data_IF_149208661745
#
_entry.id   IF_149208661745
#
_cell.length_a   1.000
_cell.length_b   1.000
_cell.length_c   1.000
_cell.angle_alpha   90.00
_cell.angle_beta   90.00
_cell.angle_gamma   90.00
#
_symmetry.space_group_name_H-M   'P 1'
#
loop_
_entity.id
_entity.type
_entity.pdbx_description
1 polymer ?
#
# COMPACT_ATOMS: atom_id res chain seq x y z
N UNK A 1 22.68 13.90 -0.93
CA UNK A 1 21.70 12.87 -1.94
C UNK A 1 20.97 14.12 -3.12
N UNK A 2 21.62 13.92 -4.72
CA UNK A 2 21.24 14.33 -5.53
C UNK A 2 20.20 13.71 -6.10
N UNK A 3 19.09 15.02 -6.11
CA UNK A 3 17.93 14.55 -6.81
C UNK A 3 18.15 14.25 -7.99
N UNK A 4 18.11 13.09 -8.82
CA UNK A 4 18.63 13.21 -10.66
C UNK A 4 17.09 13.77 -10.87
N UNK A 5 17.54 14.83 -11.83
CA UNK A 5 16.94 15.46 -12.72
C UNK A 5 16.48 14.56 -13.63
N UNK A 6 14.97 14.10 -13.41
CA UNK A 6 14.00 13.63 -14.87
C UNK A 6 14.40 14.33 -16.16
N UNK A 7 15.49 13.76 -17.14
CA UNK A 7 15.37 13.90 -18.03
C UNK A 7 14.34 14.05 -19.04
N UNK A 8 13.74 15.46 -18.87
CA UNK A 8 12.80 15.75 -19.69
C UNK A 8 13.24 16.17 -21.03
N UNK A 9 13.12 15.08 -22.17
CA UNK A 9 12.69 14.95 -23.79
C UNK A 9 11.90 14.08 -24.34
N UNK A 10 11.52 14.99 -25.78
CA UNK A 10 10.98 14.08 -26.29
C UNK A 10 11.37 12.76 -27.15
N UNK A 11 12.03 12.05 -26.13
CA UNK A 11 12.70 10.88 -26.04
C UNK A 11 11.48 9.59 -25.84
N UNK A 12 11.78 8.70 -26.95
CA UNK A 12 11.30 7.23 -26.62
C UNK A 12 11.34 7.05 -24.77
N UNK A 13 9.70 7.09 -24.91
CA UNK A 13 9.17 6.64 -23.54
C UNK A 13 9.00 5.27 -23.37
N UNK A 14 9.63 4.50 -23.08
CA UNK A 14 9.67 2.56 -23.46
C UNK A 14 8.24 2.20 -22.45
N UNK A 15 8.20 3.08 -21.29
CA UNK A 15 6.94 2.68 -20.52
C UNK A 15 5.56 3.33 -21.00
N UNK A 16 5.70 4.19 -21.74
CA UNK A 16 4.30 4.28 -22.70
C UNK A 16 4.04 3.37 -23.87
N UNK A 17 5.27 3.43 -24.47
CA UNK A 17 5.08 2.51 -25.59
C UNK A 17 4.59 0.91 -25.75
N UNK A 18 4.97 0.74 -24.05
CA UNK A 18 4.70 -0.86 -23.85
C UNK A 18 3.60 -0.47 -23.14
N UNK A 19 2.55 0.06 -22.85
CA UNK A 19 1.04 0.33 -22.38
C UNK A 19 0.63 0.80 -23.65
N UNK A 20 0.75 0.94 -24.94
CA UNK A 20 0.35 0.90 -25.83
C UNK A 20 0.23 0.01 -26.62
N UNK A 21 1.18 -1.22 -26.79
CA UNK A 21 1.11 -2.67 -27.40
C UNK A 21 0.42 -3.01 -26.69
N UNK A 22 0.38 -3.12 -25.13
CA UNK A 22 -0.36 -4.09 -24.40
C UNK A 22 -1.85 -3.45 -24.04
N UNK A 23 -2.46 -2.48 -24.71
CA UNK A 23 -3.84 -2.06 -25.18
C UNK A 23 -3.92 -2.43 -26.51
N UNK A 24 -3.18 -2.50 -27.66
CA UNK A 24 -3.68 -3.35 -28.78
C UNK A 24 -3.73 -4.81 -28.20
N UNK A 25 -2.76 -5.49 -28.15
CA UNK A 25 -2.54 -6.68 -27.86
C UNK A 25 -2.75 -7.40 -26.01
N UNK A 26 -3.52 -7.54 -25.14
CA UNK A 26 -3.04 -7.89 -23.72
C UNK A 26 -2.62 -9.12 -23.51
N UNK A 27 -2.71 -9.97 -24.57
CA UNK A 27 -2.24 -11.57 -24.32
C UNK A 27 -0.54 -11.42 -24.41
N UNK A 28 -0.24 -10.40 -25.00
CA UNK A 28 0.99 -10.50 -25.30
C UNK A 28 2.17 -10.95 -23.72
N UNK A 29 3.05 -11.62 -24.62
CA UNK A 29 4.14 -12.28 -23.81
C UNK A 29 5.28 -10.96 -23.25
N UNK A 30 6.08 -10.95 -22.25
CA UNK A 30 6.65 -9.66 -22.33
C UNK A 30 8.05 -9.99 -23.00
N UNK A 31 8.43 -10.94 -23.52
CA UNK A 31 9.41 -11.73 -24.77
C UNK A 31 9.10 -10.96 -25.89
N UNK A 32 7.93 -10.83 -26.39
CA UNK A 32 6.99 -10.17 -27.55
C UNK A 32 7.20 -9.04 -27.38
N UNK A 33 7.06 -8.30 -25.80
CA UNK A 33 6.83 -6.93 -26.58
C UNK A 33 8.37 -6.45 -26.51
N UNK A 34 9.41 -7.14 -25.63
CA UNK A 34 10.66 -6.63 -26.04
C UNK A 34 11.29 -6.63 -27.54
N UNK A 35 10.85 -7.80 -28.31
CA UNK A 35 11.01 -8.01 -29.70
C UNK A 35 9.92 -6.90 -30.57
N UNK A 36 9.22 -6.39 -30.13
CA UNK A 36 8.38 -5.97 -30.72
C UNK A 36 9.23 -3.90 -30.74
N UNK A 37 9.47 -3.69 -29.77
CA UNK A 37 10.09 -2.25 -28.75
C UNK A 37 11.27 -2.49 -29.60
N UNK A 38 12.47 -3.21 -29.46
CA UNK A 38 13.75 -3.31 -30.51
C UNK A 38 13.30 -3.26 -31.58
N UNK A 39 12.62 -3.81 -32.67
CA UNK A 39 12.29 -3.59 -33.93
C UNK A 39 11.73 -2.29 -34.19
N UNK A 40 10.81 -1.93 -33.33
CA UNK A 40 10.43 -0.09 -33.54
C UNK A 40 10.97 0.51 -33.06
N UNK A 41 12.03 0.37 -32.53
CA UNK A 41 13.61 1.49 -31.92
C UNK A 41 14.53 0.71 -32.10
N UNK A 42 15.09 0.42 -33.45
CA UNK A 42 16.15 0.09 -33.33
C UNK A 42 17.93 0.30 -32.73
N UNK A 43 17.47 2.48 -32.85
CA UNK A 43 18.70 3.12 -32.31
C UNK A 43 18.53 3.33 -31.21
N UNK A 44 17.55 3.10 -29.96
CA UNK A 44 17.49 2.93 -28.87
C UNK A 44 18.12 2.17 -27.57
N UNK A 45 18.91 2.29 -26.63
CA UNK A 45 19.85 1.53 -25.59
C UNK A 45 18.11 0.67 -24.99
N UNK A 46 17.52 -0.35 -25.03
CA UNK A 46 16.44 -1.21 -24.56
C UNK A 46 17.28 -2.14 -23.70
N UNK A 47 17.20 -1.93 -22.40
CA UNK A 47 18.03 -3.19 -21.49
C UNK A 47 16.61 -3.69 -21.44
N UNK A 48 16.93 -5.18 -21.46
CA UNK A 48 15.81 -6.13 -21.21
C UNK A 48 14.87 -6.39 -19.81
N UNK A 49 15.99 -6.11 -18.39
CA UNK A 49 15.75 -5.80 -16.94
C UNK A 49 15.20 -4.64 -16.86
N UNK A 50 14.70 -3.60 -17.68
CA UNK A 50 14.35 -2.48 -17.23
C UNK A 50 13.19 -2.63 -18.56
N UNK A 51 12.77 -3.04 -19.57
CA UNK A 51 11.50 -3.35 -20.19
C UNK A 51 10.71 -4.45 -19.25
N UNK A 52 11.15 -5.38 -18.52
CA UNK A 52 10.99 -6.67 -17.83
C UNK A 52 9.86 -5.52 -16.61
N UNK A 53 10.51 -4.95 -15.65
CA UNK A 53 10.31 -3.93 -15.17
C UNK A 53 8.84 -3.25 -15.68
N UNK A 54 9.01 -2.44 -16.70
CA UNK A 54 7.92 -1.78 -17.67
C UNK A 54 7.43 -2.45 -17.70
N UNK A 55 7.31 -3.75 -18.69
CA UNK A 55 5.89 -4.54 -18.61
C UNK A 55 5.27 -4.29 -17.45
N UNK A 56 5.57 -5.57 -16.57
CA UNK A 56 5.33 -5.75 -15.27
C UNK A 56 4.04 -4.62 -14.69
N UNK A 57 4.66 -3.42 -14.86
CA UNK A 57 3.85 -2.40 -14.15
C UNK A 57 3.17 -1.70 -15.26
N UNK A 58 2.99 -2.26 -16.52
CA UNK A 58 2.02 -1.61 -17.53
C UNK A 58 0.84 -2.25 -17.63
N UNK A 59 1.50 -4.22 -17.07
CA UNK A 59 -0.19 -5.04 -16.87
C UNK A 59 -0.44 -4.67 -15.54
N UNK A 60 0.28 -4.55 -15.02
CA UNK A 60 -0.63 -3.77 -13.15
C UNK A 60 -1.61 -3.03 -13.93
N UNK A 61 -1.16 -1.80 -14.28
CA UNK A 61 -1.61 -0.13 -14.78
C UNK A 61 -3.12 -0.86 -15.43
N UNK A 62 -3.21 -1.70 -16.25
CA UNK A 62 -4.48 -1.96 -17.28
C UNK A 62 -4.93 -3.12 -16.99
N UNK A 63 -4.72 -3.62 -15.46
CA UNK A 63 -5.64 -4.17 -14.55
C UNK A 63 -5.44 -6.05 -15.69
N UNK A 64 -4.84 -6.60 -16.68
CA UNK A 64 -3.90 -7.83 -17.24
C UNK A 64 -3.22 -8.37 -15.97
N UNK A 65 -2.85 -8.15 -14.98
CA UNK A 65 -2.79 -9.24 -13.85
C UNK A 65 -3.53 -10.20 -13.46
N UNK A 66 -3.59 -11.29 -13.88
CA UNK A 66 -4.30 -12.26 -13.08
C UNK A 66 -4.47 -12.29 -11.96
N UNK A 67 -6.37 -12.71 -11.60
CA UNK A 67 -6.54 -12.51 -9.89
C UNK A 67 -5.89 -12.50 -8.90
N UNK A 68 -4.59 -12.66 -8.58
CA UNK A 68 -3.66 -13.10 -7.35
C UNK A 68 -2.64 -11.60 -6.80
N UNK A 69 -2.95 -10.44 -7.94
CA UNK A 69 -2.32 -9.12 -8.50
C UNK A 69 -2.38 -8.33 -7.61
N UNK A 70 -3.42 -8.06 -6.45
CA UNK A 70 -3.68 -7.05 -5.71
C UNK A 70 -3.00 -6.73 -4.54
N UNK A 71 -1.61 -6.72 -4.98
CA UNK A 71 -0.62 -6.17 -3.86
C UNK A 71 -1.51 -4.14 -4.06
N UNK A 72 -2.32 -4.03 -3.34
CA UNK A 72 -2.41 -2.85 -2.85
C UNK A 72 -1.03 -2.18 -2.64
N UNK A 73 -1.06 -1.07 -2.95
CA UNK A 73 -0.01 -0.08 -2.96
C UNK A 73 -0.26 0.50 -1.12
N UNK A 74 0.07 -0.19 -0.79
CA UNK A 74 0.77 0.31 0.81
C UNK A 74 1.87 1.32 0.67
N UNK A 75 1.30 2.45 0.64
CA UNK A 75 2.17 3.29 0.49
C UNK A 75 2.39 4.04 2.13
N UNK A 76 2.78 2.70 2.09
CA UNK A 76 2.90 2.98 3.90
C UNK A 76 4.13 2.03 4.13
N UNK A 77 5.48 2.51 4.62
CA UNK A 77 6.61 2.13 4.98
C UNK A 77 6.39 0.58 5.56
N UNK A 78 7.05 -0.23 4.94
CA UNK A 78 7.05 -1.77 5.42
C UNK A 78 7.51 -1.93 6.87
N UNK A 79 7.21 -1.74 7.57
CA UNK A 79 7.75 -1.73 9.20
C UNK A 79 7.65 -3.18 8.97
N UNK A 80 8.96 -4.48 8.84
CA UNK A 80 8.70 -5.71 9.02
C UNK A 80 8.21 -6.43 9.83
N UNK A 81 6.86 -6.94 9.95
CA UNK A 81 6.32 -7.55 11.30
C UNK A 81 7.04 -9.15 11.24
N UNK A 82 7.97 -8.98 12.38
CA UNK A 82 8.81 -10.13 12.69
C UNK A 82 7.30 -10.73 13.41
N UNK A 83 7.24 -12.38 12.88
CA UNK A 83 6.55 -12.62 13.01
C UNK A 83 6.61 -13.39 14.60
N UNK A 84 5.74 -13.02 15.60
CA UNK A 84 5.81 -13.32 16.98
C UNK A 84 4.93 -14.65 16.98
N UNK A 85 6.05 -15.68 17.42
CA UNK A 85 6.01 -17.05 18.12
C UNK A 85 4.50 -16.99 18.88
N UNK A 86 3.57 -17.78 19.57
CA UNK A 86 2.75 -17.65 19.79
C UNK A 86 3.27 -17.87 21.37
N UNK A 87 2.96 -17.02 22.08
CA UNK A 87 3.38 -16.43 23.36
C UNK A 87 2.37 -17.29 24.34
N UNK A 88 2.75 -18.04 24.99
CA UNK A 88 1.96 -18.87 26.26
C UNK A 88 1.66 -18.06 27.26
N UNK A 89 0.34 -17.76 27.77
CA UNK A 89 -0.90 -16.96 28.73
C UNK A 89 0.00 -16.37 29.68
N UNK A 90 -0.51 -14.96 29.59
CA UNK A 90 -0.54 -14.33 30.88
C UNK A 90 0.30 -13.44 30.67
N UNK A 91 1.17 -12.23 30.06
CA UNK A 91 1.93 -10.85 30.89
C UNK A 91 0.98 -9.64 30.66
N UNK A 92 0.70 -9.56 31.55
CA UNK A 92 0.28 -7.78 31.45
C UNK A 92 1.36 -6.65 31.07
N UNK A 93 1.67 -6.56 30.27
CA UNK A 93 2.53 -5.36 29.94
C UNK A 93 2.14 -4.08 30.00
N UNK A 94 2.29 -3.78 31.47
CA UNK A 94 1.89 -2.20 31.00
C UNK A 94 3.04 -1.56 30.70
N UNK A 95 3.05 -0.96 29.14
CA UNK A 95 3.29 -0.31 28.61
C UNK A 95 3.73 1.49 28.80
N UNK A 96 4.34 1.53 29.37
CA UNK A 96 4.17 2.89 29.66
C UNK A 96 4.25 4.05 28.51
N UNK A 97 4.06 3.36 27.42
CA UNK A 97 3.74 4.44 26.01
C UNK A 97 2.26 4.68 25.83
N UNK A 98 1.70 6.30 26.24
CA UNK A 98 0.38 6.51 25.59
C UNK A 98 0.06 5.45 24.01
N UNK A 99 -1.09 4.66 24.02
CA UNK A 99 -1.19 3.97 22.74
C UNK A 99 -2.02 5.21 22.21
N UNK A 100 -1.67 5.79 20.97
CA UNK A 100 -1.96 6.69 20.22
C UNK A 100 -3.55 6.39 19.28
N UNK A 101 -4.16 4.92 19.64
CA UNK A 101 -5.14 4.40 19.16
C UNK A 101 -6.14 4.90 19.99
N UNK A 102 -5.63 4.48 21.10
CA UNK A 102 -6.58 4.59 22.42
C UNK A 102 -6.96 5.93 22.56
N UNK A 103 -6.05 6.81 22.39
CA UNK A 103 -6.25 8.50 22.24
C UNK A 103 -6.88 8.53 21.66
N UNK A 104 -6.95 8.52 19.97
CA UNK A 104 -7.85 9.13 18.81
C UNK A 104 -9.21 8.02 18.93
N UNK A 105 -9.57 6.83 20.08
CA UNK A 105 -10.83 6.41 19.91
C UNK A 105 -11.23 7.07 21.62
N UNK A 106 -10.50 7.35 22.54
CA UNK A 106 -11.28 8.71 23.42
C UNK A 106 -11.75 9.68 22.79
N UNK A 107 -10.85 10.47 21.75
CA UNK A 107 -11.75 11.76 21.00
C UNK A 107 -12.58 11.41 20.16
N UNK A 108 -13.21 10.40 19.77
CA UNK A 108 -14.56 10.06 18.91
C UNK A 108 -15.32 10.32 19.83
N UNK A 109 -15.34 9.31 20.92
CA UNK A 109 -16.32 9.07 22.00
C UNK A 109 -16.76 10.49 22.92
N UNK A 110 -15.52 11.46 23.06
CA UNK A 110 -15.57 12.82 23.84
C UNK A 110 -16.31 13.82 23.05
N UNK A 111 -16.05 13.04 21.42
CA UNK A 111 -17.31 14.33 20.31
C UNK A 111 -18.79 13.48 19.85
N UNK A 112 -18.83 12.18 20.48
CA UNK A 112 -19.84 11.37 20.15
C UNK A 112 -20.91 11.93 20.98
N UNK A 113 -20.45 12.27 22.62
CA UNK A 113 -20.97 12.74 24.07
C UNK A 113 -21.33 13.75 24.17
N UNK A 114 -20.86 14.90 23.16
CA UNK A 114 -21.54 15.88 23.22
C UNK A 114 -20.37 17.01 24.17
N UNK A 115 -19.14 16.31 24.96
CA UNK A 115 -17.93 17.21 25.36
C UNK A 115 -17.52 15.83 26.57
N UNK A 116 -16.30 16.56 27.09
CA UNK A 116 -15.66 15.99 28.03
C UNK A 116 -16.83 15.76 29.32
N UNK A 117 -17.23 16.35 29.55
CA UNK A 117 -18.35 16.22 30.88
C UNK A 117 -19.51 14.98 30.56
N UNK A 118 -20.07 15.06 30.11
CA UNK A 118 -21.02 13.84 29.36
C UNK A 118 -20.49 12.43 29.35
N UNK A 119 -19.10 12.67 28.90
CA UNK A 119 -18.30 11.51 28.29
C UNK A 119 -18.07 11.19 29.83
N UNK A 120 -17.56 11.62 30.51
CA UNK A 120 -17.50 10.91 32.70
C UNK A 120 -18.49 10.53 32.90
N UNK A 121 -19.88 11.09 32.65
CA UNK A 121 -21.48 10.70 32.85
C UNK A 121 -21.47 9.72 32.68
N UNK A 122 -21.08 9.77 31.28
CA UNK A 122 -21.23 7.84 30.58
C UNK A 122 -20.77 7.04 31.26
N UNK A 123 -19.36 7.23 31.46
CA UNK A 123 -18.32 6.20 31.99
C UNK A 123 -18.77 5.67 33.15
N UNK A 124 -19.32 6.78 34.38
CA UNK A 124 -19.89 6.70 35.63
C UNK A 124 -20.64 5.18 35.59
N UNK A 125 -21.73 5.97 34.36
CA UNK A 125 -23.24 5.20 34.22
C UNK A 125 -22.57 3.52 33.72
N UNK A 126 -21.64 3.19 33.17
CA UNK A 126 -21.25 1.81 32.52
C UNK A 126 -20.55 1.22 33.57
N UNK A 127 -19.96 2.21 34.68
CA UNK A 127 -19.33 1.28 35.78
C UNK A 127 -20.60 0.72 36.58
N UNK A 128 -21.83 1.34 36.78
CA UNK A 128 -22.72 0.87 37.42
C UNK A 128 -23.43 -0.27 37.00
N UNK A 129 -23.36 -0.25 35.86
CA UNK A 129 -24.13 -1.47 35.27
C UNK A 129 -22.95 -2.42 35.19
N UNK A 130 -21.76 -2.66 35.13
CA UNK A 130 -20.74 -3.69 34.99
C UNK A 130 -20.76 -4.47 36.07
N UNK A 131 -20.52 -3.82 37.29
CA UNK A 131 -20.75 -3.89 38.45
C UNK A 131 -21.76 -5.29 38.97
N UNK A 132 -23.12 -4.61 38.18
CA UNK A 132 -24.23 -5.84 38.57
C UNK A 132 -24.41 -6.72 37.87
N UNK A 133 -23.73 -7.19 36.97
CA UNK A 133 -23.33 -8.21 35.63
C UNK A 133 -22.73 -9.19 36.06
N UNK A 134 -22.06 -9.64 37.57
CA UNK A 134 -20.86 -10.28 38.12
C UNK A 134 -22.02 -11.10 39.10
#
# INVERSE_FOLDING_TARGET
MAKKKAAGGLGFNMAEEIRSLLREDPTMTGRAVIDALKRKYPNETIKDSSCSVAYSNARQKLGITGRGGKRKKATGKKKTVRRLTPAATGRVTRSSGLDLSAVEQAQKFVSACGGMKNARAAIDLLETFQVSGS
#
